data_IF_661859247258
#
_entry.id   IF_661859247258
#
_cell.length_a   1.000
_cell.length_b   1.000
_cell.length_c   1.000
_cell.angle_alpha   90.00
_cell.angle_beta   90.00
_cell.angle_gamma   90.00
#
_symmetry.space_group_name_H-M   'P 1'
#
loop_
_entity.id
_entity.type
_entity.pdbx_description
1 polymer ?
#
# COMPACT_ATOMS: atom_id res chain seq x y z
N UNK A 1 -3.91 -16.41 -16.61
CA UNK A 1 -2.60 -16.54 -15.45
C UNK A 1 -2.82 -16.83 -14.04
N UNK A 2 -1.84 -17.50 -13.53
CA UNK A 2 -2.32 -17.89 -11.39
C UNK A 2 -2.51 -16.31 -11.00
N UNK A 3 -2.22 -15.41 -11.25
CA UNK A 3 -2.67 -13.86 -10.54
C UNK A 3 -3.81 -13.37 -11.02
N UNK A 4 -4.57 -14.16 -12.06
CA UNK A 4 -6.19 -13.38 -12.43
C UNK A 4 -7.21 -14.27 -12.22
N UNK A 5 -6.96 -15.56 -11.20
CA UNK A 5 -7.63 -16.65 -10.93
C UNK A 5 -8.43 -16.15 -9.35
N UNK A 6 -9.64 -16.54 -8.89
CA UNK A 6 -10.63 -15.81 -7.98
C UNK A 6 -9.68 -16.45 -6.45
N UNK A 7 -9.23 -15.72 -5.73
CA UNK A 7 -8.58 -16.03 -4.40
C UNK A 7 -9.28 -16.63 -3.57
N UNK A 8 -8.81 -17.90 -3.31
CA UNK A 8 -9.31 -19.18 -2.03
C UNK A 8 -9.19 -18.79 -0.95
N UNK A 9 -9.96 -17.49 -0.45
CA UNK A 9 -9.24 -17.14 1.03
C UNK A 9 -9.59 -18.19 2.46
N UNK A 10 -9.68 -18.82 2.12
CA UNK A 10 -9.29 -19.57 3.37
C UNK A 10 -8.45 -20.49 3.41
N UNK A 11 -7.71 -21.27 2.03
CA UNK A 11 -6.47 -21.18 1.42
C UNK A 11 -5.23 -20.10 2.10
N UNK A 12 -5.83 -19.18 1.59
CA UNK A 12 -4.68 -18.05 1.82
C UNK A 12 -4.44 -17.60 2.84
N UNK A 13 -5.83 -17.69 4.08
CA UNK A 13 -5.69 -17.51 5.36
C UNK A 13 -4.67 -18.79 6.51
N UNK A 14 -5.01 -19.65 5.57
CA UNK A 14 -4.18 -20.70 6.31
C UNK A 14 -2.74 -20.20 6.18
N UNK A 15 -2.38 -20.14 5.09
CA UNK A 15 -1.05 -19.88 4.29
C UNK A 15 -0.35 -18.45 5.59
N UNK A 16 -1.07 -17.49 5.53
CA UNK A 16 -0.60 -16.48 5.96
C UNK A 16 -0.77 -16.48 7.60
N UNK A 17 -1.90 -17.36 8.12
CA UNK A 17 -1.39 -17.31 9.60
C UNK A 17 -0.13 -18.75 10.00
N UNK A 18 -0.31 -19.65 9.26
CA UNK A 18 1.46 -19.69 9.74
C UNK A 18 2.38 -19.25 9.55
N UNK A 19 2.45 -17.96 8.44
CA UNK A 19 3.16 -16.94 8.51
C UNK A 19 3.55 -16.11 9.43
N UNK A 20 2.54 -15.71 10.52
CA UNK A 20 2.21 -14.82 11.53
C UNK A 20 2.45 -15.65 12.70
N UNK A 21 1.91 -17.02 12.34
CA UNK A 21 2.72 -17.67 13.77
C UNK A 21 4.52 -17.61 13.80
N UNK A 22 5.08 -18.34 12.76
CA UNK A 22 6.27 -18.16 12.66
C UNK A 22 6.56 -16.54 13.36
N UNK A 23 6.55 -15.48 12.31
CA UNK A 23 6.97 -13.89 12.91
C UNK A 23 6.65 -13.65 14.31
N UNK A 24 5.49 -13.86 14.68
CA UNK A 24 5.71 -13.67 16.07
C UNK A 24 6.62 -14.25 17.22
N UNK A 25 6.81 -15.36 17.07
CA UNK A 25 7.80 -16.14 18.07
C UNK A 25 8.82 -14.70 18.17
N UNK A 26 9.57 -14.17 17.18
CA UNK A 26 10.73 -13.49 16.89
C UNK A 26 10.22 -11.44 17.00
N UNK A 27 8.85 -11.07 17.05
CA UNK A 27 7.87 -10.05 17.55
C UNK A 27 8.19 -9.34 16.23
N UNK A 28 8.05 -9.93 14.69
CA UNK A 28 7.20 -9.32 13.75
C UNK A 28 6.19 -9.10 13.50
N UNK A 29 5.89 -8.45 12.93
CA UNK A 29 4.52 -7.92 11.73
C UNK A 29 4.50 -8.30 10.32
N UNK A 30 3.59 -8.83 10.08
CA UNK A 30 3.43 -9.16 8.44
C UNK A 30 2.04 -8.49 8.46
N UNK A 31 2.64 -8.33 6.74
CA UNK A 31 1.49 -7.46 5.82
C UNK A 31 1.67 -8.17 4.41
N UNK A 32 0.19 -8.39 4.48
CA UNK A 32 -0.64 -8.17 2.98
C UNK A 32 -0.43 -7.23 2.09
N UNK A 33 0.02 -6.78 1.21
CA UNK A 33 0.18 -5.62 0.28
C UNK A 33 -1.17 -6.33 -0.95
N UNK A 34 -2.07 -4.94 -1.28
CA UNK A 34 -3.08 -5.39 -2.15
C UNK A 34 -2.96 -5.21 -3.42
N UNK A 35 -2.36 -6.06 -4.51
CA UNK A 35 -2.16 -5.61 -5.77
C UNK A 35 -2.86 -5.55 -6.55
N UNK A 36 -3.19 -4.75 -7.53
CA UNK A 36 -4.49 -4.69 -8.18
C UNK A 36 -4.49 -5.87 -9.62
N UNK A 37 -3.26 -6.09 -9.91
CA UNK A 37 -2.38 -6.75 -10.81
C UNK A 37 -2.70 -8.57 -10.01
N UNK A 38 -2.95 -8.72 -9.24
CA UNK A 38 -2.93 -10.27 -8.84
C UNK A 38 -4.19 -10.75 -8.11
N UNK A 39 -4.48 -12.13 -7.40
CA UNK A 39 -5.77 -12.39 -6.88
C UNK A 39 -6.09 -11.66 -5.42
N UNK A 40 -5.39 -10.98 -5.08
CA UNK A 40 -5.77 -9.98 -3.69
C UNK A 40 -5.70 -8.67 -4.23
N UNK A 41 -6.66 -8.34 -5.06
CA UNK A 41 -7.06 -6.77 -5.47
C UNK A 41 -8.12 -5.90 -4.53
N UNK A 42 -8.51 -6.56 -3.65
CA UNK A 42 -9.46 -5.67 -3.18
C UNK A 42 -9.37 -5.77 -1.61
N UNK A 43 -9.67 -4.42 -0.78
CA UNK A 43 -10.05 -4.74 0.45
C UNK A 43 -11.01 -5.99 0.72
N UNK A 44 -12.13 -6.45 0.50
CA UNK A 44 -12.67 -7.68 0.59
C UNK A 44 -11.95 -8.79 0.79
N UNK A 45 -11.04 -9.23 0.17
CA UNK A 45 -10.33 -10.35 -0.48
C UNK A 45 -9.31 -10.21 0.52
N UNK A 46 -8.40 -9.33 1.17
CA UNK A 46 -7.54 -8.96 1.79
C UNK A 46 -7.94 -8.90 3.34
N UNK A 47 -9.13 -8.37 3.83
CA UNK A 47 -9.47 -8.34 5.13
C UNK A 47 -10.65 -9.65 5.15
N UNK A 48 -10.73 -10.39 4.16
CA UNK A 48 -11.06 -11.50 4.49
C UNK A 48 -9.76 -12.44 4.96
N UNK A 49 -9.18 -12.49 3.98
CA UNK A 49 -7.84 -12.97 4.51
C UNK A 49 -7.13 -12.92 5.79
N UNK A 50 -7.05 -11.69 6.01
CA UNK A 50 -6.50 -11.41 7.82
C UNK A 50 -7.79 -11.70 8.81
N UNK A 51 -8.33 -11.19 8.71
CA UNK A 51 -9.90 -11.40 9.23
C UNK A 51 -9.97 -13.35 9.75
N UNK A 52 -9.79 -13.81 9.06
CA UNK A 52 -10.19 -15.44 8.68
C UNK A 52 -8.57 -15.74 9.77
N UNK A 53 -7.31 -15.32 9.16
CA UNK A 53 -5.72 -15.84 9.84
C UNK A 53 -5.83 -15.59 11.58
N UNK A 54 -6.47 -14.22 11.76
CA UNK A 54 -7.07 -14.15 12.95
C UNK A 54 -6.06 -13.82 14.03
N UNK A 55 -4.15 -13.02 13.24
CA UNK A 55 -3.50 -13.04 14.28
C UNK A 55 -2.99 -11.51 14.41
N UNK A 56 -2.66 -10.90 15.80
CA UNK A 56 -2.66 -9.48 15.74
C UNK A 56 -1.20 -9.22 15.34
N UNK A 57 -0.53 -9.96 14.65
CA UNK A 57 0.85 -9.21 13.93
C UNK A 57 0.39 -9.55 12.80
N UNK A 58 -0.63 -10.00 12.29
CA UNK A 58 -0.64 -9.62 10.69
C UNK A 58 -1.74 -8.89 10.65
N UNK A 59 -1.40 -8.30 9.10
CA UNK A 59 -2.95 -7.39 8.55
C UNK A 59 -2.05 -6.90 6.86
N UNK A 60 -2.31 -5.51 7.05
CA UNK A 60 -2.36 -5.06 5.38
C UNK A 60 -0.97 -3.85 5.17
N UNK A 61 -0.46 -4.37 4.34
CA UNK A 61 0.01 -3.00 3.40
C UNK A 61 -1.09 -2.01 3.12
N UNK A 62 -0.66 -1.08 2.91
CA UNK A 62 -2.05 0.17 2.11
C UNK A 62 -1.12 1.06 1.64
N UNK A 63 -0.98 0.49 0.33
CA UNK A 63 -0.36 1.83 -0.73
C UNK A 63 -0.83 2.36 -1.66
N UNK A 64 -0.51 3.63 -1.78
CA UNK A 64 -1.57 5.36 -2.82
C UNK A 64 -1.69 4.51 -3.74
N UNK A 65 -0.41 3.99 -4.51
CA UNK A 65 -0.92 3.58 -5.75
C UNK A 65 -1.34 2.25 -6.02
N UNK A 66 -1.56 1.63 -5.34
CA UNK A 66 -2.27 0.48 -5.11
C UNK A 66 -4.22 0.42 -4.88
N UNK A 67 -4.36 1.52 -4.13
CA UNK A 67 -5.69 2.11 -3.83
C UNK A 67 -6.28 2.83 -5.18
N UNK A 68 -5.47 3.45 -5.79
CA UNK A 68 -6.04 4.72 -7.09
C UNK A 68 -5.98 3.37 -8.19
N UNK A 69 -5.00 2.57 -8.48
CA UNK A 69 -5.11 1.72 -9.51
C UNK A 69 -5.64 0.41 -9.64
N UNK A 70 -6.01 0.03 -8.43
CA UNK A 70 -7.45 -0.78 -8.12
C UNK A 70 -8.64 0.07 -7.92
N UNK A 71 -8.86 0.74 -7.91
CA UNK A 71 -10.08 1.90 -8.04
C UNK A 71 -10.95 1.22 -6.39
N UNK A 72 -9.77 1.68 -5.50
CA UNK A 72 -10.44 1.20 -4.10
C UNK A 72 -10.42 2.75 -3.34
N UNK A 73 -11.43 3.09 -2.89
CA UNK A 73 -12.28 4.74 -2.54
C UNK A 73 -11.05 4.51 -1.07
N UNK A 74 -10.60 5.87 -1.06
CA UNK A 74 -10.16 6.33 -0.04
C UNK A 74 -11.13 6.39 1.44
N UNK A 75 -12.50 6.58 1.06
CA UNK A 75 -13.85 6.15 2.36
C UNK A 75 -13.64 5.17 2.84
N UNK A 76 -12.93 4.30 1.71
CA UNK A 76 -13.17 2.70 2.33
C UNK A 76 -11.94 1.65 3.21
N UNK A 77 -10.44 2.64 2.50
CA UNK A 77 -9.85 3.12 3.51
C UNK A 77 -10.13 3.64 4.91
N UNK A 78 -10.54 4.17 4.76
CA UNK A 78 -11.02 5.39 6.46
C UNK A 78 -11.43 4.38 7.07
N UNK A 79 -12.65 3.46 6.71
CA UNK A 79 -13.26 2.25 7.09
C UNK A 79 -12.60 1.08 7.96
N UNK A 80 -11.60 0.76 7.77
CA UNK A 80 -10.94 -0.46 8.06
C UNK A 80 -10.62 -0.05 8.96
N UNK A 81 -11.02 -1.04 10.23
CA UNK A 81 -9.92 -1.54 11.37
C UNK A 81 -8.52 -0.61 12.02
N UNK A 82 -8.15 -0.24 12.55
CA UNK A 82 -6.48 0.43 12.38
C UNK A 82 -5.62 -0.54 13.11
N UNK A 83 -6.00 -1.79 13.55
CA UNK A 83 -5.58 -2.93 13.75
C UNK A 83 -4.67 -3.70 12.55
N UNK A 84 -5.60 -3.62 11.08
CA UNK A 84 -5.41 -3.99 10.05
C UNK A 84 -4.01 -3.24 9.64
N UNK A 85 -3.85 -1.97 9.77
CA UNK A 85 -2.70 -1.32 9.19
C UNK A 85 -1.25 -2.15 9.85
N UNK A 86 -0.63 -2.82 9.48
CA UNK A 86 1.02 -2.95 9.53
C UNK A 86 1.93 -2.14 8.47
N UNK A 87 1.59 -1.77 7.61
CA UNK A 87 2.52 -0.62 6.60
C UNK A 87 1.59 0.39 6.08
N UNK A 88 2.14 1.14 5.78
CA UNK A 88 1.63 2.34 4.75
C UNK A 88 2.19 2.57 3.78
N UNK A 89 2.39 2.65 2.36
CA UNK A 89 3.22 3.33 1.47
C UNK A 89 2.63 4.37 0.70
N UNK A 90 3.64 5.32 0.36
CA UNK A 90 3.27 7.07 -0.51
C UNK A 90 4.12 7.59 -1.52
N UNK A 91 3.24 7.36 -2.69
CA UNK A 91 3.93 8.08 -3.84
C UNK A 91 3.17 8.55 -4.57
N UNK A 92 3.46 8.94 -5.79
CA UNK A 92 1.85 9.50 -6.64
C UNK A 92 2.41 8.64 -8.16
N UNK A 93 1.50 8.96 -9.10
CA UNK A 93 2.00 8.73 -10.72
C UNK A 93 0.71 9.43 -11.41
N UNK A 94 1.04 9.72 -12.58
CA UNK A 94 -0.16 9.79 -13.80
C UNK A 94 -1.32 9.60 -13.37
N UNK A 95 -2.04 10.86 -13.91
CA UNK A 95 -3.69 10.28 -13.77
C UNK A 95 -4.04 8.76 -14.39
N UNK A 96 -3.38 8.55 -15.93
CA UNK A 96 -3.35 7.44 -16.83
C UNK A 96 -2.04 6.51 -16.74
N UNK A 97 -2.42 5.52 -16.70
CA UNK A 97 -1.47 3.71 -16.62
C UNK A 97 -0.71 4.48 -17.82
N UNK A 98 0.77 4.33 -17.21
CA UNK A 98 1.36 4.67 -18.58
C UNK A 98 2.29 3.10 -19.08
N UNK A 99 1.91 2.65 -19.93
CA UNK A 99 1.98 1.31 -20.91
C UNK A 99 0.92 -0.38 -19.82
N UNK A 100 1.57 -0.67 -19.78
CA UNK A 100 0.93 -2.14 -18.38
C UNK A 100 0.78 -1.72 -17.54
N UNK A 101 -0.31 -2.26 -16.60
CA UNK A 101 -0.18 -2.33 -15.05
C UNK A 101 0.86 -2.51 -14.52
N UNK A 102 1.74 -3.94 -15.29
CA UNK A 102 3.23 -3.75 -14.55
C UNK A 102 4.01 -2.93 -14.70
N UNK A 103 4.01 -2.37 -15.93
CA UNK A 103 5.02 -1.18 -16.33
C UNK A 103 5.03 -0.15 -15.29
N UNK A 104 3.37 0.46 -15.20
CA UNK A 104 3.05 1.35 -14.43
C UNK A 104 3.61 1.53 -12.90
N UNK A 105 3.39 0.31 -12.35
CA UNK A 105 3.98 0.20 -10.88
C UNK A 105 5.67 0.13 -10.86
N UNK A 106 6.58 -0.64 -11.98
CA UNK A 106 7.48 -1.07 -11.67
C UNK A 106 8.49 0.23 -12.15
N UNK A 107 8.28 1.00 -12.77
CA UNK A 107 8.43 2.16 -13.81
C UNK A 107 8.02 3.81 -13.80
N UNK A 108 6.72 3.93 -13.42
CA UNK A 108 6.37 5.10 -14.04
C UNK A 108 5.41 5.82 -12.25
N UNK A 109 6.02 5.20 -11.21
CA UNK A 109 5.62 6.68 -10.02
C UNK A 109 6.33 7.37 -9.82
N UNK A 110 6.11 7.85 -9.26
CA UNK A 110 6.71 10.01 -9.05
C UNK A 110 6.80 10.11 -7.57
N UNK A 111 7.11 10.99 -7.29
CA UNK A 111 7.11 11.52 -5.94
C UNK A 111 6.34 11.97 -5.42
N UNK A 112 5.66 11.84 -4.13
CA UNK A 112 4.50 12.91 -3.93
C UNK A 112 4.23 14.10 -4.11
N UNK A 113 2.92 14.42 -4.48
CA UNK A 113 2.91 16.06 -5.57
C UNK A 113 3.69 16.10 -6.64
N UNK A 114 3.78 15.13 -7.24
CA UNK A 114 4.38 15.48 -8.35
C UNK A 114 3.42 14.60 -9.68
N UNK A 115 2.30 13.95 -9.24
CA UNK A 115 1.52 13.56 -10.13
C UNK A 115 0.06 13.88 -9.98
N UNK A 116 -0.77 13.14 -10.07
CA UNK A 116 -2.26 13.32 -9.85
C UNK A 116 -2.71 12.64 -8.67
N UNK A 117 -2.75 11.45 -7.77
CA UNK A 117 -3.16 11.16 -6.82
C UNK A 117 -3.33 12.40 -5.87
N UNK A 118 -4.47 11.92 -5.17
CA UNK A 118 -5.31 13.18 -3.93
C UNK A 118 -3.85 12.49 -2.77
N UNK A 119 -3.00 12.52 -2.40
CA UNK A 119 -2.16 12.28 -1.51
C UNK A 119 -2.81 12.84 -0.05
N UNK A 120 -2.72 14.31 0.01
CA UNK A 120 -3.55 14.00 1.36
C UNK A 120 -5.01 13.84 1.58
N UNK A 121 -5.66 13.50 0.51
CA UNK A 121 -6.78 12.74 1.05
C UNK A 121 -6.88 11.17 0.88
N UNK A 122 -5.63 10.60 0.90
CA UNK A 122 -5.15 9.43 1.06
C UNK A 122 -4.57 9.21 2.73
N UNK A 123 -3.84 10.01 3.07
CA UNK A 123 -3.17 10.56 4.42
C UNK A 123 -4.46 11.02 4.98
N UNK A 124 -5.39 11.74 5.37
CA UNK A 124 -6.51 11.89 5.76
C UNK A 124 -7.25 10.68 6.10
N UNK A 125 -7.47 9.77 5.04
CA UNK A 125 -8.50 8.68 5.05
C UNK A 125 -7.93 7.43 6.27
N UNK A 126 -6.35 7.12 5.92
CA UNK A 126 -5.54 6.51 7.02
C UNK A 126 -5.33 6.85 8.44
N UNK A 127 -5.31 7.95 8.50
CA UNK A 127 -5.12 8.80 9.49
C UNK A 127 -6.97 8.97 10.29
N UNK A 128 -7.63 8.96 10.09
CA UNK A 128 -9.31 8.92 9.98
C UNK A 128 -9.06 6.84 10.60
N UNK A 129 -9.07 6.55 9.59
CA UNK A 129 -8.73 5.10 9.98
C UNK A 129 -8.00 4.88 11.16
N UNK A 130 -7.05 5.28 12.03
CA UNK A 130 -6.45 5.66 13.14
C UNK A 130 -5.36 4.90 12.87
N UNK A 131 -4.65 4.92 12.20
CA UNK A 131 -3.39 4.62 11.84
C UNK A 131 -2.24 6.05 12.09
N UNK A 132 -1.29 5.34 13.03
CA UNK A 132 -0.49 6.33 13.53
C UNK A 132 1.12 5.83 13.33
N UNK A 133 1.62 4.93 12.41
CA UNK A 133 2.54 4.88 12.25
C UNK A 133 3.39 6.04 11.05
N UNK A 134 4.52 5.39 10.79
CA UNK A 134 5.66 5.41 9.83
C UNK A 134 4.80 5.55 8.53
N UNK A 135 5.27 6.22 7.32
CA UNK A 135 4.57 6.20 5.75
C UNK A 135 5.98 5.52 5.23
N UNK A 136 6.05 4.66 4.60
CA UNK A 136 7.06 4.31 3.52
C UNK A 136 7.33 5.36 2.31
N UNK A 137 7.60 5.21 1.75
CA UNK A 137 8.15 6.12 0.28
C UNK A 137 8.14 5.65 -0.56
N UNK A 138 7.26 4.46 -1.60
CA UNK A 138 7.62 3.75 -2.01
C UNK A 138 7.94 4.28 -3.51
N UNK A 139 8.91 4.61 -4.38
CA UNK A 139 8.80 5.08 -5.75
C UNK A 139 9.31 4.88 -6.26
N UNK A 140 8.89 3.58 -6.95
CA UNK A 140 9.61 2.88 -8.03
C UNK A 140 9.12 3.54 -9.63
N UNK A 141 10.16 4.33 -9.65
CA UNK A 141 10.84 4.93 -11.17
C UNK A 141 12.44 4.70 -11.76
N UNK A 142 11.60 3.91 -13.06
CA UNK A 142 12.64 4.44 -14.08
C UNK A 142 13.90 5.47 -14.00
N UNK A 143 13.28 6.76 -13.82
CA UNK A 143 13.55 7.94 -14.36
C UNK A 143 14.40 8.13 -12.79
N UNK A 144 13.66 8.63 -11.51
CA UNK A 144 14.44 8.31 -9.80
C UNK A 144 15.70 7.51 -10.18
N UNK A 145 15.43 6.63 -9.95
CA UNK A 145 16.52 5.16 -9.97
C UNK A 145 17.48 5.54 -10.21
N UNK A 146 18.29 6.41 -11.12
CA UNK A 146 19.28 6.94 -11.91
C UNK A 146 19.72 8.08 -11.13
N UNK A 147 19.40 8.83 -10.46
CA UNK A 147 19.02 9.78 -9.50
C UNK A 147 20.64 9.73 -8.04
N UNK A 148 21.09 10.61 -7.64
CA UNK A 148 21.74 10.06 -6.84
C UNK A 148 21.51 10.07 -5.53
N UNK A 149 21.69 8.97 -4.56
CA UNK A 149 20.67 8.31 -3.27
C UNK A 149 20.46 9.46 -2.44
N UNK A 150 21.38 10.55 -2.33
CA UNK A 150 21.23 11.62 -1.49
C UNK A 150 20.03 12.90 -1.79
N UNK A 151 19.78 12.97 -3.51
CA UNK A 151 19.02 13.64 -3.84
C UNK A 151 17.65 12.81 -4.01
N UNK A 152 17.61 11.34 -4.37
CA UNK A 152 16.50 10.38 -3.84
C UNK A 152 15.65 10.24 -2.92
N UNK A 153 16.19 10.46 -1.75
CA UNK A 153 16.23 10.69 -0.24
C UNK A 153 15.00 11.87 0.15
N UNK A 154 16.28 12.73 -0.79
CA UNK A 154 15.90 14.51 -0.07
C UNK A 154 14.43 14.41 -1.13
N UNK A 155 14.38 14.30 -2.28
CA UNK A 155 13.04 15.10 -2.94
C UNK A 155 12.11 13.99 -2.67
N UNK A 156 12.32 12.46 -2.39
CA UNK A 156 11.54 11.71 -1.75
C UNK A 156 10.46 12.49 0.04
N UNK A 157 11.45 12.66 0.81
CA UNK A 157 10.77 12.85 2.10
C UNK A 157 10.83 14.45 1.70
N UNK A 158 11.07 15.54 0.97
CA UNK A 158 10.47 16.67 0.59
C UNK A 158 8.99 16.55 0.33
N UNK A 159 9.00 16.11 -0.61
CA UNK A 159 7.72 15.92 -1.31
C UNK A 159 6.32 15.66 -0.48
N UNK A 160 6.87 14.04 0.19
CA UNK A 160 5.95 13.79 1.15
C UNK A 160 5.82 14.56 2.11
N UNK A 161 6.91 15.33 2.56
CA UNK A 161 6.29 16.35 3.72
C UNK A 161 5.17 17.61 3.09
N UNK A 162 5.56 18.05 2.12
CA UNK A 162 4.69 19.39 1.22
C UNK A 162 3.27 18.64 1.62
N UNK A 163 3.22 17.17 0.77
CA UNK A 163 2.01 16.73 1.33
C UNK A 163 0.93 16.70 2.43
N UNK A 164 1.42 16.02 3.79
CA UNK A 164 1.86 16.68 5.04
C UNK A 164 1.42 17.67 5.63
N UNK A 165 2.06 18.85 5.16
CA UNK A 165 1.69 20.52 5.23
C UNK A 165 0.33 20.50 4.68
N UNK A 166 -0.27 19.88 3.48
CA UNK A 166 -1.65 20.72 3.22
C UNK A 166 -2.80 19.91 4.32
N UNK A 167 -2.68 19.10 4.99
CA UNK A 167 -3.49 18.53 6.05
C UNK A 167 -3.91 19.55 6.89
N UNK A 168 -4.97 19.99 7.12
CA UNK A 168 -6.00 20.97 8.06
C UNK A 168 -5.74 20.64 9.90
#
# INVERSE_FOLDING_TARGET
>A
EMWTEVCDVPRYAEAFASVCEDAAEIGIEVAIEILPMTNIRTLETATGIVSQAGHDNGGLCIDIWHMVRGGISFDEVAKLPASYFKSVEIDDAKAEIEGTIWEDTLFHRLYPGEGAFDCPGFINAVEKAGFRGVYGVEVISETYRKLPVREQAKRSFDGTMAQFAKLD
#
